data_IF_292989831017
#
_entry.id   IF_292989831017
#
_cell.length_a   1.000
_cell.length_b   1.000
_cell.length_c   1.000
_cell.angle_alpha   90.00
_cell.angle_beta   90.00
_cell.angle_gamma   90.00
#
_symmetry.space_group_name_H-M   'P 1'
#
loop_
_entity.id
_entity.type
_entity.pdbx_description
1 polymer ?
#
# COMPACT_ATOMS: atom_id res chain seq x y z
N UNK A 1 2.67 19.70 12.75
CA UNK A 1 3.06 20.36 12.31
C UNK A 1 3.68 19.18 11.30
N UNK A 2 3.11 19.15 9.91
CA UNK A 2 3.73 17.72 8.88
C UNK A 2 5.05 18.43 8.77
N UNK A 3 5.99 17.20 9.29
CA UNK A 3 7.24 16.82 9.20
C UNK A 3 7.73 17.20 7.79
N UNK A 4 8.37 18.17 7.15
CA UNK A 4 9.03 18.53 5.90
C UNK A 4 9.53 17.01 5.04
N UNK A 5 9.95 15.81 5.80
CA UNK A 5 9.96 14.85 5.54
C UNK A 5 9.14 13.71 4.57
N UNK A 6 7.62 14.11 5.68
CA UNK A 6 6.56 13.62 5.22
C UNK A 6 6.17 13.58 3.42
N UNK A 7 5.85 14.62 2.76
CA UNK A 7 5.78 14.98 2.02
C UNK A 7 6.83 14.65 0.76
N UNK A 8 8.20 14.12 1.21
CA UNK A 8 8.91 13.74 0.99
C UNK A 8 8.72 11.83 0.17
N UNK A 9 8.21 11.06 1.99
CA UNK A 9 8.47 10.09 1.80
C UNK A 9 6.78 9.51 1.01
N UNK A 10 6.04 10.31 1.58
CA UNK A 10 4.96 10.12 0.79
C UNK A 10 5.21 10.05 -1.25
N UNK A 11 5.67 11.16 -1.67
CA UNK A 11 6.14 10.91 -3.13
C UNK A 11 6.80 9.75 -3.21
N UNK A 12 7.87 8.76 -2.53
CA UNK A 12 8.75 8.29 -2.50
C UNK A 12 7.81 7.24 -2.40
N UNK A 13 6.56 6.51 -2.12
CA UNK A 13 5.69 5.63 -1.79
C UNK A 13 5.02 5.58 -2.81
N UNK A 14 4.28 6.51 -3.51
CA UNK A 14 3.81 6.89 -4.89
C UNK A 14 4.18 6.96 -6.12
N UNK A 15 5.38 6.98 -6.28
CA UNK A 15 6.19 6.58 -7.21
C UNK A 15 6.63 5.04 -7.30
N UNK A 16 6.74 4.58 -6.31
CA UNK A 16 6.65 3.22 -6.30
C UNK A 16 5.91 1.85 -6.79
N UNK A 17 4.14 3.06 -5.87
CA UNK A 17 3.29 2.57 -6.55
C UNK A 17 2.74 2.40 -8.26
N UNK A 18 3.22 3.46 -8.78
CA UNK A 18 3.40 3.56 -9.93
C UNK A 18 3.70 2.86 -11.12
N UNK A 19 5.52 2.61 -10.51
CA UNK A 19 6.54 1.84 -10.65
C UNK A 19 5.68 0.44 -11.08
N UNK A 20 5.43 -0.18 -9.81
CA UNK A 20 4.33 -1.79 -9.80
C UNK A 20 3.42 -1.79 -10.51
N UNK A 21 2.61 -0.79 -10.86
CA UNK A 21 1.81 -1.09 -12.43
C UNK A 21 2.09 -0.69 -13.71
N UNK A 22 3.43 0.23 -13.72
CA UNK A 22 4.07 0.06 -14.94
C UNK A 22 4.76 -0.94 -15.67
N UNK A 23 5.37 -2.56 -14.54
CA UNK A 23 6.53 -3.34 -14.71
C UNK A 23 5.32 -4.58 -15.07
N UNK A 24 4.23 -4.98 -14.73
CA UNK A 24 3.30 -5.69 -15.12
C UNK A 24 2.65 -5.31 -16.45
N UNK A 25 2.80 -5.50 -17.60
CA UNK A 25 2.31 -5.77 -18.60
C UNK A 25 1.53 -6.68 -18.90
N UNK A 26 1.05 -7.50 -18.32
CA UNK A 26 0.12 -8.17 -18.11
C UNK A 26 -0.84 -8.19 -16.68
N UNK A 27 -1.95 -7.92 -16.96
CA UNK A 27 -2.65 -7.65 -15.74
C UNK A 27 -2.47 -8.28 -14.61
N UNK A 28 -1.22 -8.55 -13.62
CA UNK A 28 -1.37 -9.91 -12.78
C UNK A 28 -1.61 -9.09 -11.39
N UNK A 29 -2.85 -9.78 -11.30
CA UNK A 29 -4.16 -9.21 -9.96
C UNK A 29 -3.12 -8.61 -8.93
N UNK A 30 -1.85 -9.32 -8.51
CA UNK A 30 -0.94 -9.17 -7.32
C UNK A 30 -0.33 -8.16 -7.74
N UNK A 31 0.51 -7.63 -8.55
CA UNK A 31 0.91 -6.42 -8.34
C UNK A 31 0.41 -5.60 -8.39
N UNK A 32 -1.09 -4.99 -8.72
CA UNK A 32 -1.85 -4.29 -8.80
C UNK A 32 -2.34 -4.17 -7.36
N UNK A 33 -2.46 -5.44 -6.44
CA UNK A 33 -2.95 -5.35 -4.75
C UNK A 33 -1.30 -4.75 -4.16
N UNK A 34 -0.50 -5.18 -4.48
CA UNK A 34 0.45 -4.76 -4.04
C UNK A 34 0.67 -3.37 -4.17
N UNK A 35 0.33 -2.91 -5.17
CA UNK A 35 0.78 -1.25 -5.67
C UNK A 35 -0.37 -0.33 -4.66
N UNK A 36 -1.40 -0.79 -4.68
CA UNK A 36 -2.91 -0.35 -4.17
C UNK A 36 -2.20 -0.11 -2.57
N UNK A 37 -1.35 -1.17 -1.91
CA UNK A 37 -1.72 -1.37 -0.38
C UNK A 37 -0.30 -0.22 -0.62
N UNK A 38 1.11 -0.13 -1.07
CA UNK A 38 1.74 0.92 -1.15
C UNK A 38 1.32 2.01 -0.91
N UNK A 39 0.37 2.55 -2.05
CA UNK A 39 -0.56 3.60 -2.21
C UNK A 39 -0.95 4.02 -1.12
N UNK A 40 -2.02 2.72 -0.24
CA UNK A 40 -2.45 3.20 1.09
C UNK A 40 -1.88 3.56 2.35
N UNK A 41 -0.93 3.20 2.37
CA UNK A 41 0.34 3.15 3.40
C UNK A 41 1.17 4.90 2.78
N UNK A 42 1.18 5.47 1.99
CA UNK A 42 1.29 7.00 1.65
C UNK A 42 0.43 7.73 2.11
N UNK A 43 -0.98 7.32 2.56
CA UNK A 43 -1.67 8.31 3.11
C UNK A 43 -1.73 8.41 4.69
N UNK A 44 -0.72 7.60 5.29
CA UNK A 44 -0.22 7.64 6.53
C UNK A 44 0.99 9.32 6.70
N UNK A 45 1.23 9.55 5.56
CA UNK A 45 1.92 10.74 5.78
C UNK A 45 1.02 11.97 5.39
N UNK A 46 0.12 12.12 5.03
CA UNK A 46 -1.12 12.87 5.07
C UNK A 46 -1.84 13.29 6.14
N UNK A 47 -1.39 14.63 6.49
CA UNK A 47 -1.92 15.01 7.88
C UNK A 47 -3.46 15.21 7.48
N UNK A 48 -4.14 15.26 6.31
CA UNK A 48 -5.61 15.41 6.16
C UNK A 48 -6.25 14.07 5.66
N UNK A 49 -5.53 13.36 5.28
CA UNK A 49 -5.85 11.93 5.47
C UNK A 49 -6.00 10.96 6.74
N UNK A 50 -7.86 11.35 7.15
CA UNK A 50 -8.01 10.09 8.01
C UNK A 50 -7.49 8.72 7.81
N UNK A 51 -6.09 8.31 8.31
CA UNK A 51 -5.95 7.11 8.02
C UNK A 51 -4.63 6.78 8.92
N UNK A 52 -5.07 6.14 10.02
CA UNK A 52 -4.32 5.52 11.09
C UNK A 52 -3.25 3.94 10.82
N UNK A 53 -1.80 4.63 10.83
CA UNK A 53 -1.06 3.24 10.40
C UNK A 53 -1.28 2.07 11.12
N UNK A 54 -1.86 1.99 12.08
CA UNK A 54 -2.21 0.77 12.80
C UNK A 54 -3.42 0.14 11.82
N UNK A 55 -3.91 0.97 11.34
CA UNK A 55 -4.95 0.22 10.69
C UNK A 55 -4.78 -0.12 9.52
N UNK A 56 -3.74 0.27 8.94
CA UNK A 56 -3.16 -0.35 7.56
C UNK A 56 -2.15 -1.58 7.41
N UNK A 57 -1.78 -1.46 8.59
CA UNK A 57 -0.94 -2.83 9.60
C UNK A 57 -1.87 -3.96 9.45
N UNK A 58 -2.54 -3.66 10.38
CA UNK A 58 -3.60 -4.66 10.50
C UNK A 58 -4.47 -5.42 9.29
N UNK A 59 -4.89 -4.44 8.31
CA UNK A 59 -5.10 -4.71 7.10
C UNK A 59 -4.15 -6.08 6.40
N UNK A 60 -2.72 -5.53 6.34
CA UNK A 60 -1.61 -6.08 5.66
C UNK A 60 -1.52 -7.61 6.33
N UNK A 61 -1.31 -7.34 7.69
CA UNK A 61 -1.19 -8.41 8.19
C UNK A 61 -2.23 -9.83 8.11
N UNK A 62 -3.63 -9.03 7.83
CA UNK A 62 -4.83 -9.90 7.83
C UNK A 62 -4.73 -10.73 6.15
N UNK A 63 -4.09 -9.72 5.30
CA UNK A 63 -3.77 -10.13 3.57
C UNK A 63 -2.75 -11.40 3.56
N UNK A 64 -1.71 -11.09 4.74
CA UNK A 64 -0.51 -12.48 4.54
C UNK A 64 -1.13 -13.34 5.45
N UNK A 65 -1.52 -13.13 6.52
CA UNK A 65 -2.19 -14.44 7.27
C UNK A 65 -3.31 -15.51 5.97
N UNK A 66 -4.57 -14.94 5.09
CA UNK A 66 -5.72 -15.19 4.73
C UNK A 66 -4.36 -15.89 3.17
N UNK A 67 -3.96 -15.48 2.53
CA UNK A 67 -2.97 -16.06 2.01
C UNK A 67 -2.03 -17.31 2.05
N UNK A 68 -1.05 -16.99 3.06
CA UNK A 68 -0.47 -18.24 3.64
C UNK A 68 -1.41 -19.89 4.21
N UNK A 69 -2.87 -19.03 4.08
CA UNK A 69 -3.86 -20.09 4.67
C UNK A 69 -4.29 -20.33 3.44
N UNK A 70 -4.22 -20.24 1.82
CA UNK A 70 -4.59 -21.13 0.58
C UNK A 70 -5.81 -19.28 -0.04
N UNK A 71 -5.98 -18.76 0.55
CA UNK A 71 -6.83 -17.76 -0.20
C UNK A 71 -7.98 -17.96 0.94
N UNK A 72 -9.36 -16.66 -0.11
CA UNK A 72 -10.73 -16.83 0.76
C UNK A 72 -11.22 -18.31 0.34
N UNK A 73 -11.00 -18.90 -1.03
CA UNK A 73 -11.74 -19.91 -1.78
C UNK A 73 -11.36 -21.26 -0.82
N UNK A 74 -11.61 -21.54 0.18
CA UNK A 74 -11.94 -22.49 0.58
C UNK A 74 -13.36 -23.04 2.02
#
# INVERSE_FOLDING_TARGET
>A
MTDPDDAEKRAVLRSVADDLRDEDGDQSTEAERIAALVHRVSDIYDDDADVDAQHVYLNMRNILQISEQGGIDR
#
